data_IF_492809588093
#
_entry.id   IF_492809588093
#
_cell.length_a   1.000
_cell.length_b   1.000
_cell.length_c   1.000
_cell.angle_alpha   90.00
_cell.angle_beta   90.00
_cell.angle_gamma   90.00
#
_symmetry.space_group_name_H-M   'P 1'
#
loop_
_entity.id
_entity.type
_entity.pdbx_description
1 polymer ?
#
# COMPACT_ATOMS: atom_id res chain seq x y z
N UNK A 1 -22.13 -17.46 -4.45
CA UNK A 1 -21.62 -16.42 -3.95
C UNK A 1 -20.58 -16.09 -4.84
N UNK A 2 -20.46 -16.40 -5.70
CA UNK A 2 -18.92 -16.01 -6.39
C UNK A 2 -19.66 -15.19 -7.62
N UNK A 3 -20.44 -14.43 -8.12
CA UNK A 3 -20.91 -14.32 -8.96
C UNK A 3 -21.28 -12.71 -9.11
N UNK A 4 -21.34 -12.07 -7.63
CA UNK A 4 -21.73 -10.56 -7.49
C UNK A 4 -20.32 -9.54 -7.40
N UNK A 5 -19.65 -10.63 -7.01
CA UNK A 5 -18.18 -9.90 -6.91
C UNK A 5 -17.67 -9.73 -8.49
N UNK A 6 -17.57 -10.38 -9.21
CA UNK A 6 -17.27 -10.10 -10.73
C UNK A 6 -17.81 -9.13 -11.44
N UNK A 7 -19.32 -8.87 -11.11
CA UNK A 7 -20.19 -7.33 -11.87
C UNK A 7 -19.71 -6.57 -11.22
N UNK A 8 -19.17 -6.13 -10.31
CA UNK A 8 -18.83 -5.18 -10.00
C UNK A 8 -17.54 -4.86 -10.62
N UNK A 9 -16.75 -5.75 -11.21
CA UNK A 9 -14.95 -5.53 -11.52
C UNK A 9 -15.40 -4.87 -13.28
N UNK A 10 -16.56 -5.58 -13.88
CA UNK A 10 -16.76 -5.10 -15.03
C UNK A 10 -17.18 -3.94 -15.78
N UNK A 11 -18.24 -3.45 -14.69
CA UNK A 11 -19.05 -1.98 -15.36
C UNK A 11 -18.54 -0.69 -15.03
N UNK A 12 -17.29 -0.93 -14.93
CA UNK A 12 -16.03 0.44 -14.31
C UNK A 12 -15.05 0.26 -15.42
N UNK A 13 -15.03 -0.55 -16.21
CA UNK A 13 -13.69 -1.10 -17.05
C UNK A 13 -12.98 0.05 -17.87
N UNK A 14 -13.38 1.21 -17.85
CA UNK A 14 -12.78 2.21 -18.06
C UNK A 14 -11.56 3.24 -16.93
N UNK A 15 -11.55 3.19 -15.87
CA UNK A 15 -11.24 3.69 -15.20
C UNK A 15 -10.30 3.04 -14.38
N UNK A 16 -9.98 1.46 -14.22
CA UNK A 16 -9.02 1.18 -14.20
C UNK A 16 -7.69 1.05 -14.73
N UNK A 17 -6.74 1.06 -14.35
CA UNK A 17 -5.16 0.95 -15.22
C UNK A 17 -4.96 -0.27 -15.48
N UNK A 18 -4.49 -1.27 -16.70
CA UNK A 18 -4.08 -2.42 -16.94
C UNK A 18 -3.48 -3.42 -16.46
N UNK A 19 -3.06 -2.99 -15.12
CA UNK A 19 -2.43 -4.04 -14.14
C UNK A 19 -2.96 -5.22 -13.53
N UNK A 20 -4.16 -4.90 -13.82
CA UNK A 20 -5.14 -6.55 -13.19
C UNK A 20 -5.45 -7.45 -14.29
N UNK A 21 -4.86 -7.14 -15.53
CA UNK A 21 -5.55 -7.75 -16.43
C UNK A 21 -4.18 -9.35 -16.52
N UNK A 22 -3.56 -9.22 -15.66
CA UNK A 22 -2.60 -10.90 -15.46
C UNK A 22 -2.85 -11.51 -14.55
N UNK A 23 -3.46 -13.06 -14.94
CA UNK A 23 -3.84 -13.47 -13.67
C UNK A 23 -2.86 -13.17 -12.01
N UNK A 24 -3.94 -13.43 -11.18
CA UNK A 24 -3.02 -13.40 -9.78
C UNK A 24 -3.17 -14.63 -9.25
N UNK A 25 -3.28 -15.99 -9.79
CA UNK A 25 -2.69 -17.14 -9.44
C UNK A 25 -1.47 -17.17 -8.95
N UNK A 26 -0.52 -16.61 -8.74
CA UNK A 26 1.05 -16.29 -8.38
C UNK A 26 1.53 -15.42 -7.85
N UNK A 27 0.16 -14.19 -6.98
CA UNK A 27 0.98 -12.78 -6.75
C UNK A 27 -0.10 -12.57 -4.87
N UNK A 28 1.34 -12.46 -4.59
CA UNK A 28 1.06 -11.61 -3.30
C UNK A 28 0.69 -10.26 -2.76
N UNK A 29 -0.30 -9.95 -1.82
CA UNK A 29 -0.41 -8.94 -1.08
C UNK A 29 -0.33 -8.92 0.12
N UNK A 30 0.52 -7.84 0.86
CA UNK A 30 0.73 -7.48 2.06
C UNK A 30 0.11 -6.06 2.29
N UNK A 31 -1.13 -6.15 3.34
CA UNK A 31 -1.56 -4.73 3.32
C UNK A 31 -1.24 -4.75 5.29
N UNK A 32 -1.06 -3.43 5.58
CA UNK A 32 -0.95 -3.13 6.82
C UNK A 32 -1.51 -1.59 7.29
N UNK A 33 -2.46 -1.37 7.72
CA UNK A 33 -2.90 -0.17 8.24
C UNK A 33 -2.85 -0.04 9.90
N UNK A 34 -2.53 1.43 10.52
CA UNK A 34 -2.29 1.40 12.17
C UNK A 34 -1.91 3.17 12.27
N UNK A 35 -2.20 3.41 13.85
CA UNK A 35 -2.27 4.44 13.78
C UNK A 35 -0.24 5.01 14.05
N UNK A 36 0.21 6.18 14.48
CA UNK A 36 1.55 5.97 14.87
C UNK A 36 1.98 4.95 16.23
N UNK A 37 3.40 4.81 16.19
CA UNK A 37 3.76 4.24 18.14
C UNK A 37 3.04 2.92 18.23
N UNK A 38 1.77 2.76 17.45
CA UNK A 38 1.03 1.56 17.83
C UNK A 38 1.60 0.09 16.86
N UNK A 39 1.29 -0.90 17.33
CA UNK A 39 1.20 -2.09 16.53
C UNK A 39 -0.15 -2.20 15.54
N UNK A 40 0.07 -2.45 14.52
CA UNK A 40 -0.81 -2.36 12.78
C UNK A 40 -2.10 -2.46 13.58
N UNK A 41 -3.23 -1.76 13.88
CA UNK A 41 -4.24 -1.63 13.86
C UNK A 41 -5.26 -3.11 12.96
N UNK A 42 -4.41 -3.38 11.60
CA UNK A 42 -4.80 -4.42 10.56
C UNK A 42 -3.40 -4.42 9.83
N UNK A 43 -3.00 -6.17 9.76
CA UNK A 43 -2.20 -6.55 8.83
C UNK A 43 -2.88 -7.83 8.24
N UNK A 44 -2.68 -7.84 6.96
CA UNK A 44 -2.80 -9.59 5.99
C UNK A 44 -1.91 -9.40 4.91
N UNK A 45 -2.10 -11.03 4.51
CA UNK A 45 -1.27 -11.03 3.35
C UNK A 45 -2.76 -11.95 2.66
N UNK A 46 -2.90 -11.12 1.07
CA UNK A 46 -3.73 -11.35 0.36
C UNK A 46 -3.23 -12.48 -0.85
N UNK A 47 -3.49 -13.79 -1.09
CA UNK A 47 -2.77 -14.55 -2.27
C UNK A 47 -1.53 -14.89 -1.90
N UNK A 48 -0.69 -14.94 -2.88
CA UNK A 48 0.64 -15.56 -2.43
C UNK A 48 1.50 -14.51 -1.88
N UNK A 49 1.46 -14.10 -0.84
CA UNK A 49 2.64 -13.24 -0.25
C UNK A 49 3.42 -13.79 0.59
N UNK A 50 4.76 -13.50 0.21
CA UNK A 50 6.38 -14.09 0.72
C UNK A 50 6.68 -13.03 2.01
N UNK A 51 7.73 -13.87 2.57
CA UNK A 51 8.24 -13.10 3.86
C UNK A 51 8.96 -11.92 3.52
N UNK A 52 9.59 -12.00 1.39
CA UNK A 52 10.18 -10.84 1.44
C UNK A 52 8.86 -9.47 1.17
N UNK A 53 8.02 -9.51 0.51
CA UNK A 53 6.78 -8.62 0.87
C UNK A 53 6.19 -8.18 1.81
N UNK A 54 6.33 -8.77 3.50
CA UNK A 54 6.60 -8.18 4.38
C UNK A 54 7.71 -7.42 4.83
N UNK A 55 9.04 -7.57 4.32
CA UNK A 55 10.46 -6.94 4.13
C UNK A 55 9.79 -5.65 3.71
N UNK A 56 9.77 -5.59 2.57
CA UNK A 56 9.51 -4.65 1.70
C UNK A 56 7.79 -3.74 2.49
N UNK A 57 7.57 -4.74 3.06
CA UNK A 57 6.11 -3.24 3.73
C UNK A 57 7.04 -2.84 4.73
N UNK A 58 7.35 -3.45 5.10
CA UNK A 58 8.23 -2.54 7.14
C UNK A 58 9.61 -1.71 6.04
N UNK A 59 9.99 -2.05 5.15
CA UNK A 59 10.88 -0.52 5.04
C UNK A 59 10.39 0.05 4.46
N UNK A 60 9.17 0.30 3.44
CA UNK A 60 8.38 1.18 3.15
C UNK A 60 7.56 2.43 4.32
N UNK A 61 7.36 1.44 5.49
CA UNK A 61 7.05 1.98 6.89
C UNK A 61 7.81 3.00 7.32
N UNK A 62 9.14 1.88 7.49
CA UNK A 62 10.04 3.06 7.86
C UNK A 62 10.34 4.15 7.33
N UNK A 63 10.71 4.53 6.41
CA UNK A 63 10.93 5.22 5.26
C UNK A 63 9.42 6.72 5.91
N UNK A 64 8.49 5.84 5.58
CA UNK A 64 7.40 6.90 6.00
C UNK A 64 7.56 7.50 7.48
N UNK A 65 7.71 6.64 8.31
CA UNK A 65 7.74 7.16 9.57
C UNK A 65 8.67 8.32 9.83
N UNK A 66 10.05 7.98 9.06
CA UNK A 66 11.59 8.63 9.03
C UNK A 66 11.01 10.26 8.63
N UNK A 67 10.27 10.18 7.27
CA UNK A 67 10.20 11.48 6.19
C UNK A 67 8.67 12.13 6.60
N UNK A 68 8.11 11.56 6.95
CA UNK A 68 6.14 11.80 7.20
C UNK A 68 5.68 12.24 5.51
N UNK A 69 6.84 11.68 4.79
CA UNK A 69 6.20 11.42 3.40
C UNK A 69 5.80 10.21 3.11
N UNK A 70 4.79 10.46 1.80
CA UNK A 70 4.82 8.92 1.08
C UNK A 70 6.29 8.37 0.83
N UNK A 71 5.97 6.79 0.32
CA UNK A 71 7.50 6.43 0.35
C UNK A 71 8.16 6.27 -0.88
N UNK A 72 7.05 6.41 -2.00
CA UNK A 72 7.51 6.87 -3.20
C UNK A 72 8.29 7.91 -3.50
N UNK A 73 9.61 7.95 -4.05
CA UNK A 73 10.07 8.72 -4.15
C UNK A 73 10.75 9.83 -2.93
N UNK A 74 10.44 9.46 -1.35
CA UNK A 74 11.15 9.57 -0.27
C UNK A 74 12.51 9.30 -0.66
N UNK A 75 13.69 10.28 -0.53
CA UNK A 75 14.58 10.30 -0.30
C UNK A 75 14.64 10.15 1.23
N UNK A 76 15.42 8.78 1.93
CA UNK A 76 15.86 8.78 3.11
C UNK A 76 17.19 9.56 2.85
N UNK A 77 18.03 10.28 3.85
CA UNK A 77 19.28 10.52 4.06
C UNK A 77 20.78 9.71 3.98
N UNK A 78 20.49 8.15 3.17
CA UNK A 78 20.76 6.93 3.26
C UNK A 78 19.96 6.05 2.21
N UNK A 79 20.72 5.52 1.20
CA UNK A 79 20.04 4.96 0.56
C UNK A 79 20.97 3.31 0.75
N UNK A 80 19.90 2.71 1.70
CA UNK A 80 20.46 1.21 1.88
C UNK A 80 19.84 0.42 0.69
N UNK A 81 21.16 -0.02 -0.01
CA UNK A 81 21.08 -1.00 -1.45
C UNK A 81 20.85 -2.28 -1.22
N UNK A 82 21.14 -2.47 -0.50
CA UNK A 82 20.28 -4.46 -0.03
C UNK A 82 19.20 -4.47 -0.07
N UNK A 83 19.20 -5.98 -0.40
CA UNK A 83 17.80 -6.87 -1.48
C UNK A 83 16.76 -6.62 -0.23
N UNK A 84 16.49 -6.25 1.11
CA UNK A 84 16.12 -5.94 2.09
C UNK A 84 16.13 -4.73 2.36
N UNK A 85 16.06 -3.54 2.21
CA UNK A 85 16.79 -2.33 3.12
C UNK A 85 15.77 -2.14 4.21
N UNK A 86 16.62 -1.56 5.53
CA UNK A 86 15.65 -0.98 6.28
C UNK A 86 14.93 0.12 5.74
N UNK A 87 15.16 0.99 5.10
CA UNK A 87 14.68 1.81 4.10
C UNK A 87 14.30 1.52 3.12
N UNK A 88 12.62 1.80 2.12
CA UNK A 88 12.32 1.76 1.02
C UNK A 88 12.21 3.31 0.29
N UNK A 89 12.24 3.36 -0.49
CA UNK A 89 11.71 4.87 -1.59
C UNK A 89 11.13 4.39 -2.84
N UNK A 90 10.66 2.40 -3.04
CA UNK A 90 9.88 2.21 -4.18
C UNK A 90 8.39 2.51 -4.01
N UNK A 91 7.72 2.92 -2.94
CA UNK A 91 6.33 2.96 -2.91
C UNK A 91 5.64 2.21 -2.87
N UNK A 92 4.72 2.05 -1.60
CA UNK A 92 3.46 1.65 -0.94
C UNK A 92 3.25 1.68 0.23
N UNK A 93 3.47 2.67 1.28
CA UNK A 93 3.49 3.64 2.16
C UNK A 93 2.98 4.94 2.19
N UNK A 94 1.61 5.59 2.76
CA UNK A 94 1.15 6.93 2.93
C UNK A 94 0.60 6.97 4.08
N UNK A 95 1.07 8.08 4.41
CA UNK A 95 0.00 9.00 5.79
C UNK A 95 -1.09 8.58 5.55
N UNK A 96 -1.99 8.46 6.86
CA UNK A 96 -3.88 9.04 6.79
C UNK A 96 -3.51 9.78 7.66
N UNK A 97 -4.18 10.98 6.48
CA UNK A 97 -4.76 12.33 7.03
C UNK A 97 -5.89 12.36 7.56
N UNK A 98 -5.87 12.94 8.75
CA UNK A 98 -7.96 13.48 9.45
C UNK A 98 -7.82 14.89 9.24
N UNK A 99 -9.20 15.34 8.59
CA UNK A 99 -9.70 16.18 7.83
C UNK A 99 -9.48 17.06 9.34
N UNK A 100 -8.46 18.82 8.71
CA UNK A 100 -8.47 19.60 10.33
C UNK A 100 -7.31 19.19 11.00
N UNK A 101 -6.57 18.11 10.86
CA UNK A 101 -5.61 17.63 11.53
C UNK A 101 -3.90 18.64 11.25
N UNK A 102 -3.50 18.96 11.95
CA UNK A 102 -1.93 19.66 11.92
C UNK A 102 -1.05 18.27 11.13
N UNK A 103 -1.23 17.01 11.71
CA UNK A 103 0.17 15.98 11.90
C UNK A 103 -1.08 14.91 10.69
N UNK A 104 -0.17 13.66 10.65
CA UNK A 104 -0.71 12.79 10.01
C UNK A 104 -1.05 11.96 10.93
N UNK A 105 -2.21 11.13 11.47
CA UNK A 105 -2.78 10.36 12.59
C UNK A 105 -2.52 9.14 12.61
N UNK A 106 -1.65 8.24 11.16
CA UNK A 106 -1.26 6.87 11.01
C UNK A 106 -1.05 6.48 9.85
N UNK A 107 -0.88 5.20 9.30
CA UNK A 107 -0.22 4.48 8.32
C UNK A 107 -0.84 3.70 7.22
N UNK A 108 -1.16 3.71 6.14
CA UNK A 108 -1.36 2.55 5.52
C UNK A 108 -0.44 1.71 4.07
N UNK A 109 0.10 0.67 3.99
CA UNK A 109 0.95 -0.29 3.58
C UNK A 109 0.62 -0.72 2.67
N UNK A 110 1.01 -1.33 1.65
CA UNK A 110 0.77 -2.21 0.19
C UNK A 110 2.21 -2.39 -0.04
N UNK A 111 2.50 -3.32 -0.30
CA UNK A 111 3.62 -4.58 -0.54
C UNK A 111 3.13 -5.81 -1.42
N UNK A 112 3.72 -6.32 -2.47
CA UNK A 112 3.86 -7.51 -3.42
C UNK A 112 3.61 -7.43 -4.90
N UNK A 113 3.66 -6.07 -5.01
CA UNK A 113 3.53 -5.25 -6.46
C UNK A 113 4.63 -4.26 -7.00
N UNK A 114 4.88 -3.82 -8.57
CA UNK A 114 5.95 -2.51 -8.00
C UNK A 114 5.18 -1.51 -7.42
N UNK A 115 6.17 -0.89 -6.97
CA UNK A 115 5.94 0.27 -5.53
C UNK A 115 4.95 1.18 -6.40
N UNK A 116 5.21 1.94 -7.86
CA UNK A 116 4.30 2.76 -8.19
C UNK A 116 2.40 2.01 -8.45
N UNK A 117 2.14 0.63 -8.65
CA UNK A 117 1.56 0.21 -8.57
C UNK A 117 0.82 -0.57 -6.78
N UNK A 118 1.42 -0.04 -6.19
CA UNK A 118 1.28 -0.41 -4.96
C UNK A 118 0.59 0.96 -3.87
N UNK A 119 1.10 1.81 -4.77
CA UNK A 119 0.88 3.40 -4.47
C UNK A 119 -0.44 3.97 -4.78
N UNK A 120 -0.23 3.49 -6.11
CA UNK A 120 -2.24 3.45 -6.57
C UNK A 120 -3.02 2.57 -6.23
N UNK A 121 -2.76 1.40 -5.57
CA UNK A 121 -3.66 1.02 -4.92
C UNK A 121 -3.95 1.37 -3.82
N UNK A 122 -3.38 2.22 -2.99
CA UNK A 122 -4.30 2.86 -1.87
C UNK A 122 -4.65 3.90 -2.19
N UNK A 123 -4.18 4.55 -2.86
CA UNK A 123 -5.15 5.99 -3.66
C UNK A 123 -6.20 5.79 -3.92
N UNK A 124 -6.70 4.63 -4.86
CA UNK A 124 -7.70 4.09 -5.42
C UNK A 124 -8.75 3.64 -4.30
N UNK A 125 -8.48 3.05 -3.33
CA UNK A 125 -9.13 2.34 -2.38
C UNK A 125 -9.60 3.89 -1.16
N UNK A 126 -8.80 4.47 -0.68
CA UNK A 126 -8.55 6.06 -0.27
C UNK A 126 -10.57 6.56 -1.06
N UNK A 127 -9.90 6.97 -2.28
CA UNK A 127 -11.09 7.51 -3.17
C UNK A 127 -12.35 7.29 -2.79
N UNK A 128 -12.26 5.56 -3.12
CA UNK A 128 -13.35 4.86 -2.88
C UNK A 128 -14.50 4.76 -1.94
N UNK A 129 -13.41 4.59 -0.65
CA UNK A 129 -13.93 4.70 0.80
C UNK A 129 -14.25 6.00 1.61
N UNK A 130 -13.76 6.88 0.61
CA UNK A 130 -14.21 8.46 1.40
C UNK A 130 -15.28 8.77 0.16
N UNK A 131 -15.98 8.38 -0.73
CA UNK A 131 -16.35 8.76 -1.76
C UNK A 131 -18.22 8.07 -1.64
N UNK A 132 -17.81 6.84 -0.68
CA UNK A 132 -19.47 5.92 -0.49
C UNK A 132 -19.48 6.12 1.00
N UNK A 133 -19.77 7.47 1.03
CA UNK A 133 -20.86 8.20 2.63
C UNK A 133 -20.98 9.92 1.48
#
# INVERSE_FOLDING_TARGET
>A
MGRMIRTFFNDHSEEFPNWYARPWDHRGLVVKIGMWDQEPMFSCAVGAATEGDWQWAQANLNTLKLTGKPSLGATSNGHDTTAFPKYANSGGAIPIWLKGATESSGYVVVSGLSGPVNHKIILFAYNHVVLAR
#
